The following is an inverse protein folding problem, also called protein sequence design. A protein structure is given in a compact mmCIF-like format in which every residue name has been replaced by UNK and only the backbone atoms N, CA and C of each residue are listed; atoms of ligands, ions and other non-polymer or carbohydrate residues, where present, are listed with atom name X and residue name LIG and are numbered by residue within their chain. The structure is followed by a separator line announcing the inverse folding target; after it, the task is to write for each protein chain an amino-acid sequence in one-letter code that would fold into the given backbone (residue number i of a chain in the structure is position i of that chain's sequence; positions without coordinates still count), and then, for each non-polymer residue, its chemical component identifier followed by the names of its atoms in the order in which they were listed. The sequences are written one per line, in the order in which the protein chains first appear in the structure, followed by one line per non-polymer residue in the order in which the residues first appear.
data_IF_546622178773
#
_entry.id   IF_546622178773
#
_cell.length_a   1.000
_cell.length_b   1.000
_cell.length_c   1.000
_cell.angle_alpha   90.00
_cell.angle_beta   90.00
_cell.angle_gamma   90.00
#
_symmetry.space_group_name_H-M   'P 1'
#
loop_
_entity.id
_entity.type
_entity.pdbx_description
1 polymer ?
#
# COMPACT_ATOMS: atom_id res chain seq x y z
N UNK A 1 -2.43 -63.46 -53.28
CA UNK A 1 -2.44 -62.43 -52.12
C UNK A 1 -1.74 -61.36 -51.68
N UNK A 2 -2.64 -60.45 -51.73
CA UNK A 2 -2.41 -58.69 -51.85
C UNK A 2 -2.29 -58.32 -50.80
N UNK A 3 -1.07 -57.84 -49.87
CA UNK A 3 -0.64 -57.00 -48.81
C UNK A 3 -1.20 -56.17 -48.40
N UNK A 4 -2.18 -55.98 -47.23
CA UNK A 4 -2.92 -55.07 -47.12
C UNK A 4 -2.02 -54.29 -46.26
N UNK A 5 -1.91 -52.75 -47.21
CA UNK A 5 -1.28 -51.69 -46.28
C UNK A 5 -1.73 -50.59 -45.28
N UNK A 6 -1.82 -51.44 -44.06
CA UNK A 6 -1.88 -50.32 -42.98
C UNK A 6 -1.57 -48.65 -42.93
N UNK A 7 -1.93 -47.78 -43.36
CA UNK A 7 -1.85 -46.67 -43.21
C UNK A 7 -1.80 -46.16 -41.59
N UNK A 8 -0.98 -45.83 -41.12
CA UNK A 8 -0.96 -45.70 -39.58
C UNK A 8 -0.74 -43.86 -39.93
N UNK A 9 -2.12 -43.08 -39.45
CA UNK A 9 -2.56 -41.92 -39.53
C UNK A 9 -1.89 -41.35 -38.72
N UNK A 10 -0.89 -40.78 -38.31
CA UNK A 10 -0.36 -40.34 -37.18
C UNK A 10 -1.05 -38.99 -36.89
N UNK A 11 -1.92 -38.72 -35.77
CA UNK A 11 -2.64 -37.40 -35.42
C UNK A 11 -1.95 -36.58 -34.37
N UNK A 12 -0.96 -35.88 -35.15
CA UNK A 12 -0.03 -34.55 -34.44
C UNK A 12 -1.22 -33.79 -33.40
N UNK A 13 -1.54 -34.45 -32.10
CA UNK A 13 -2.05 -33.34 -31.51
C UNK A 13 -1.47 -31.86 -31.09
N UNK A 14 -1.79 -31.01 -31.92
CA UNK A 14 -0.76 -29.83 -31.76
C UNK A 14 -1.53 -29.06 -30.17
N UNK A 15 -1.01 -29.33 -29.88
CA UNK A 15 -1.49 -28.24 -27.82
C UNK A 15 -0.92 -26.73 -28.26
N UNK A 16 -2.07 -26.32 -28.17
CA UNK A 16 -1.56 -24.73 -28.27
C UNK A 16 -1.99 -24.35 -27.00
N UNK A 17 -0.87 -23.87 -26.54
CA UNK A 17 -0.51 -23.30 -25.47
C UNK A 17 -0.57 -21.88 -25.08
N UNK A 18 -2.14 -21.69 -24.89
CA UNK A 18 -2.26 -19.90 -24.62
C UNK A 18 -1.88 -19.79 -23.63
N UNK A 19 -0.57 -19.10 -24.55
CA UNK A 19 0.47 -18.17 -23.14
C UNK A 19 -0.94 -17.10 -23.19
N UNK A 20 -1.55 -16.89 -21.85
CA UNK A 20 -2.14 -15.86 -20.95
C UNK A 20 -1.05 -15.10 -20.86
N UNK A 21 -1.06 -13.45 -21.33
CA UNK A 21 -0.17 -12.58 -20.70
C UNK A 21 -0.23 -12.28 -19.15
N UNK A 22 0.64 -13.39 -18.82
CA UNK A 22 0.89 -12.81 -17.07
C UNK A 22 0.92 -11.19 -17.36
N UNK A 23 0.18 -10.28 -17.11
CA UNK A 23 0.53 -9.20 -17.14
C UNK A 23 0.93 -9.11 -14.79
N UNK A 24 1.92 -8.93 -15.52
CA UNK A 24 3.12 -8.33 -14.28
C UNK A 24 2.57 -7.15 -13.90
N UNK A 25 1.83 -6.67 -12.84
CA UNK A 25 1.48 -5.92 -12.45
C UNK A 25 3.64 -5.15 -11.65
N UNK A 26 3.61 -4.69 -12.97
CA UNK A 26 4.82 -4.34 -12.16
C UNK A 26 4.48 -2.14 -12.27
N UNK A 27 3.52 -2.47 -11.53
CA UNK A 27 3.09 -0.94 -10.97
C UNK A 27 3.40 -0.37 -10.42
N UNK A 28 4.57 0.49 -10.60
CA UNK A 28 4.63 2.06 -9.61
C UNK A 28 4.02 2.94 -10.09
N UNK A 29 3.14 2.65 -10.71
CA UNK A 29 2.01 3.71 -11.59
C UNK A 29 0.76 4.14 -10.30
N UNK A 30 1.20 5.25 -9.74
CA UNK A 30 -0.20 5.89 -9.41
C UNK A 30 -0.95 5.06 -8.57
N UNK A 31 -0.39 4.66 -7.47
CA UNK A 31 -1.44 4.59 -6.20
C UNK A 31 -2.00 5.50 -5.61
N UNK A 32 -0.88 6.70 -5.88
CA UNK A 32 -1.04 8.29 -5.32
C UNK A 32 -1.38 9.36 -5.78
N UNK A 33 -2.51 10.05 -5.15
CA UNK A 33 -2.33 11.49 -6.21
C UNK A 33 -0.88 11.89 -5.97
N UNK A 34 -0.58 13.23 -7.26
CA UNK A 34 0.46 13.65 -7.50
C UNK A 34 0.16 15.15 -6.39
N UNK A 35 -0.83 15.18 -5.72
CA UNK A 35 -1.21 16.57 -5.16
C UNK A 35 -1.12 16.39 -3.34
N UNK A 36 -0.45 16.56 -2.65
CA UNK A 36 -0.81 16.67 -1.70
C UNK A 36 -1.83 16.85 -0.82
N UNK A 37 -2.64 16.72 -0.01
CA UNK A 37 -4.07 16.76 1.14
C UNK A 37 -3.72 16.96 2.51
N UNK A 38 -4.50 17.79 3.06
CA UNK A 38 -4.68 17.78 4.35
C UNK A 38 -4.11 19.37 5.17
N UNK A 39 -4.15 19.87 5.93
CA UNK A 39 -3.71 18.49 7.40
C UNK A 39 -4.93 17.89 7.70
N UNK A 40 -4.59 16.68 8.06
CA UNK A 40 -5.88 15.81 8.56
C UNK A 40 -5.62 15.57 10.08
N UNK A 41 -6.71 15.99 11.26
CA UNK A 41 -6.16 15.86 12.72
C UNK A 41 -6.92 14.95 13.16
N UNK A 42 -6.66 13.67 13.87
CA UNK A 42 -7.11 12.33 14.49
C UNK A 42 -6.69 11.65 15.33
N UNK A 43 -7.62 10.96 16.23
CA UNK A 43 -6.87 10.14 17.58
C UNK A 43 -6.40 8.95 16.98
N UNK A 44 -4.95 8.34 16.96
CA UNK A 44 -4.61 7.47 16.81
C UNK A 44 -4.98 6.14 16.92
N UNK A 45 -5.58 4.88 16.64
CA UNK A 45 -6.27 3.74 17.58
C UNK A 45 -5.03 2.51 17.13
N UNK A 46 -4.23 2.51 16.30
CA UNK A 46 -3.11 1.30 15.65
C UNK A 46 -1.94 2.27 15.46
N UNK A 47 -0.91 1.70 15.55
CA UNK A 47 0.36 1.59 15.13
C UNK A 47 1.32 0.32 14.63
N UNK A 48 1.14 0.12 13.20
CA UNK A 48 2.34 -0.77 12.46
C UNK A 48 3.80 -0.82 12.10
N UNK A 49 4.68 -1.11 13.10
CA UNK A 49 5.82 -0.41 12.63
C UNK A 49 6.51 -1.85 13.00
N UNK A 50 6.35 -2.73 11.53
CA UNK A 50 7.13 -4.04 10.99
C UNK A 50 7.61 -3.74 9.63
N UNK A 51 8.30 -4.68 9.32
CA UNK A 51 8.80 -4.92 7.90
C UNK A 51 7.17 -5.85 6.94
N UNK A 52 6.92 -5.52 5.94
CA UNK A 52 7.52 -4.64 4.67
C UNK A 52 7.23 -3.05 5.23
N UNK A 53 5.84 -2.95 5.70
CA UNK A 53 5.11 -1.21 5.38
C UNK A 53 4.87 -0.89 7.10
N UNK A 54 5.31 0.65 7.28
CA UNK A 54 5.07 1.10 8.28
C UNK A 54 3.54 1.53 7.95
N UNK A 55 2.43 1.37 8.74
CA UNK A 55 1.46 2.66 9.19
C UNK A 55 0.46 2.38 10.31
N UNK A 56 -0.23 3.51 10.28
CA UNK A 56 -1.03 3.83 11.20
C UNK A 56 -2.06 3.93 10.84
N UNK A 57 -2.85 4.22 12.19
CA UNK A 57 -4.89 3.96 11.83
C UNK A 57 -5.00 5.00 12.57
N UNK A 58 -6.12 6.03 12.29
CA UNK A 58 -6.50 6.64 13.03
C UNK A 58 -8.37 7.24 12.72
N UNK A 59 -8.62 7.50 14.00
CA UNK A 59 -10.36 8.52 13.73
C UNK A 59 -10.35 9.73 13.12
N UNK A 60 -11.25 10.24 12.15
CA UNK A 60 -11.04 11.46 11.80
C UNK A 60 -12.20 12.02 11.85
N UNK A 61 -12.95 13.03 12.86
CA UNK A 61 -13.84 13.36 13.05
C UNK A 61 -14.14 14.41 11.59
N UNK A 62 -15.05 14.28 10.71
CA UNK A 62 -15.97 14.55 9.86
C UNK A 62 -17.07 14.77 9.79
N UNK A 63 -17.58 15.77 8.52
CA UNK A 63 -19.22 16.08 8.40
C UNK A 63 -20.39 15.35 8.71
N UNK A 64 -20.14 13.68 8.37
CA UNK A 64 -20.62 12.84 8.90
C UNK A 64 -20.44 11.77 9.94
N UNK A 65 -19.62 12.67 10.80
CA UNK A 65 -19.59 11.48 12.16
C UNK A 65 -17.61 11.35 11.93
N UNK A 66 -17.15 9.95 12.55
CA UNK A 66 -16.17 9.72 12.85
C UNK A 66 -15.78 8.51 11.68
N UNK A 67 -14.30 9.06 11.08
CA UNK A 67 -13.93 8.44 9.51
C UNK A 67 -12.92 7.74 10.16
N UNK A 68 -13.02 6.26 10.11
CA UNK A 68 -10.99 5.24 10.40
C UNK A 68 -10.64 5.56 8.90
N UNK A 69 -9.43 6.12 9.12
CA UNK A 69 -8.08 6.62 7.90
C UNK A 69 -6.94 5.40 8.28
N UNK A 70 -6.62 5.19 7.28
CA UNK A 70 -5.10 4.69 6.97
C UNK A 70 -4.18 5.19 6.27
N UNK A 71 -3.14 5.60 6.95
CA UNK A 71 -1.60 6.16 6.63
C UNK A 71 -0.60 5.53 7.16
N UNK A 72 0.14 4.88 5.47
CA UNK A 72 0.97 4.50 5.23
C UNK A 72 2.03 5.12 5.21
N UNK A 73 3.52 4.34 5.06
CA UNK A 73 4.75 4.98 4.80
C UNK A 73 5.50 4.64 3.56
N UNK A 74 6.50 5.11 2.58
CA UNK A 74 6.72 4.20 1.73
C UNK A 74 8.14 4.11 2.23
N UNK A 75 8.70 4.69 3.53
CA UNK A 75 9.95 3.96 4.09
C UNK A 75 9.47 2.69 5.02
N UNK A 76 10.86 1.71 4.78
CA UNK A 76 10.67 0.58 5.42
C UNK A 76 11.47 1.04 7.32
N UNK A 77 10.71 0.03 8.47
CA UNK A 77 10.87 0.38 9.78
C UNK A 77 12.58 0.45 9.82
N UNK A 78 13.32 -0.15 8.90
CA UNK A 78 14.97 0.18 9.36
C UNK A 78 15.28 1.52 9.11
N UNK A 79 14.58 1.85 8.04
CA UNK A 79 14.91 3.35 7.26
C UNK A 79 14.40 4.39 8.83
N UNK A 80 13.30 4.32 8.84
CA UNK A 80 12.63 4.98 10.16
C UNK A 80 13.29 4.85 11.38
N UNK A 81 13.63 3.88 11.53
CA UNK A 81 14.71 3.83 12.95
C UNK A 81 16.07 4.39 12.73
N UNK A 82 16.42 4.73 11.86
CA UNK A 82 17.71 5.35 11.29
C UNK A 82 17.41 6.72 11.63
N UNK A 83 16.41 7.47 11.48
CA UNK A 83 16.06 8.92 11.70
C UNK A 83 15.18 8.61 12.97
N UNK A 84 15.43 7.93 14.24
CA UNK A 84 14.81 7.91 15.59
C UNK A 84 12.97 7.50 15.45
N UNK A 85 12.88 6.79 14.66
CA UNK A 85 11.55 6.61 14.61
C UNK A 85 11.26 5.24 15.68
N UNK A 86 10.72 4.67 16.79
CA UNK A 86 10.33 3.31 17.13
C UNK A 86 9.02 3.02 16.93
N UNK A 87 8.79 1.43 17.95
CA UNK A 87 7.14 1.04 18.02
C UNK A 87 6.22 2.14 18.52
N UNK A 88 7.28 3.18 19.63
CA UNK A 88 6.61 3.92 20.19
C UNK A 88 6.39 5.15 19.92
N UNK A 89 6.52 5.71 18.43
CA UNK A 89 6.63 6.90 18.15
C UNK A 89 4.88 7.53 17.69
N UNK A 90 4.29 6.43 17.61
CA UNK A 90 2.94 6.81 18.03
C UNK A 90 2.28 5.52 18.59
N UNK A 91 1.16 6.25 19.51
CA UNK A 91 0.44 5.51 20.29
C UNK A 91 -1.19 5.35 20.16
N UNK A 92 -2.25 4.41 20.53
CA UNK A 92 -3.07 4.81 20.87
C UNK A 92 -3.84 5.66 21.58
N UNK A 93 -4.77 6.45 21.10
CA UNK A 93 -4.81 7.86 22.25
C UNK A 93 -3.72 9.12 21.54
N UNK A 94 -2.99 9.20 21.13
CA UNK A 94 -2.45 10.15 20.72
C UNK A 94 -2.86 10.84 19.76
N UNK A 95 -3.02 12.19 19.73
CA UNK A 95 -3.32 13.03 18.92
C UNK A 95 -2.37 13.13 17.53
N UNK A 96 -3.13 12.96 16.23
CA UNK A 96 -1.63 12.72 15.20
C UNK A 96 -2.55 14.00 14.01
N UNK A 97 -1.58 14.40 13.53
CA UNK A 97 -2.32 15.53 12.38
C UNK A 97 -1.09 15.12 11.45
N UNK A 98 -1.58 15.03 10.68
CA UNK A 98 -0.99 14.64 8.79
C UNK A 98 -0.96 15.03 7.54
N UNK A 99 -0.20 15.39 7.05
CA UNK A 99 0.05 15.73 5.07
C UNK A 99 0.14 14.59 4.63
N UNK A 100 -0.78 14.13 3.23
CA UNK A 100 -0.69 12.79 2.98
C UNK A 100 -0.71 13.29 1.45
N UNK A 101 -0.38 11.95 0.67
CA UNK A 101 -0.84 11.69 -0.86
C UNK A 101 -2.20 10.97 -0.97
N UNK A 102 -3.24 11.60 -1.12
CA UNK A 102 -4.07 10.39 -1.36
C UNK A 102 -4.15 9.46 -1.85
N UNK A 103 -4.89 8.20 -1.63
CA UNK A 103 -4.73 7.34 -2.52
C UNK A 103 -5.91 7.22 -4.04
N UNK A 104 -5.64 7.01 -4.83
CA UNK A 104 -6.28 7.26 -5.90
C UNK A 104 -7.55 7.04 -6.57
N UNK A 105 -8.20 5.72 -5.62
CA UNK A 105 -9.19 5.21 -6.06
C UNK A 105 -10.05 4.47 -4.69
N UNK A 106 -9.18 4.73 -3.49
CA UNK A 106 -9.49 4.33 -1.99
C UNK A 106 -10.21 5.74 -0.95
N UNK A 107 -11.10 5.81 -0.58
CA UNK A 107 -10.77 6.69 0.25
C UNK A 107 -10.42 6.50 1.47
N UNK A 108 -10.38 7.67 2.49
CA UNK A 108 -9.51 7.51 3.37
C UNK A 108 -8.02 6.77 3.81
N UNK A 109 -7.50 6.49 2.80
CA UNK A 109 -6.28 6.06 2.65
C UNK A 109 -4.61 7.29 1.97
N UNK A 110 -4.47 7.38 2.50
CA UNK A 110 -3.07 8.43 2.34
C UNK A 110 -1.56 7.55 2.47
N UNK A 111 -0.96 8.23 1.59
CA UNK A 111 0.77 7.98 2.44
C UNK A 111 1.00 9.05 2.56
N UNK A 112 1.80 9.42 4.07
CA UNK A 112 2.32 10.19 4.83
C UNK A 112 3.35 11.20 4.13
N UNK A 113 2.91 12.66 4.01
CA UNK A 113 4.49 13.62 4.17
C UNK A 113 4.94 14.12 5.02
N UNK A 114 4.29 14.41 5.92
CA UNK A 114 4.50 14.85 7.35
C UNK A 114 4.11 14.45 7.91
N UNK A 115 4.08 13.98 9.46
CA UNK A 115 3.36 13.61 10.42
C UNK A 115 3.37 14.51 11.54
N UNK A 116 2.96 15.12 12.64
CA UNK A 116 2.83 15.55 13.99
C UNK A 116 2.16 14.86 15.30
N UNK A 117 2.74 14.82 15.93
CA UNK A 117 2.34 13.52 17.52
C UNK A 117 2.04 14.24 18.35
N UNK A 118 0.73 14.97 19.09
CA UNK A 118 0.83 15.07 20.51
C UNK A 118 1.56 16.81 19.92
N UNK A 119 1.48 17.51 18.82
CA UNK A 119 2.22 19.07 18.35
C UNK A 119 3.31 18.88 18.27
N UNK A 120 4.32 17.34 18.22
CA UNK A 120 5.51 17.14 17.86
C UNK A 120 5.99 16.26 16.77
N UNK A 121 6.63 17.55 15.74
CA UNK A 121 7.11 16.22 14.40
C UNK A 121 7.77 15.59 14.18
N UNK A 122 7.62 14.32 13.75
CA UNK A 122 8.37 13.58 13.41
C UNK A 122 9.41 13.40 12.62
N UNK A 123 10.42 13.18 12.10
CA UNK A 123 11.53 13.34 11.34
C UNK A 123 10.93 12.36 10.25
N UNK A 124 11.07 13.28 8.60
CA UNK A 124 10.69 12.52 7.35
C UNK A 124 11.00 12.65 6.60
N UNK A 125 12.03 14.15 6.95
CA UNK A 125 13.27 14.45 5.54
C UNK A 125 14.09 13.67 5.99
N UNK A 126 14.30 12.87 4.32
CA UNK A 126 15.74 11.98 4.44
C UNK A 126 16.64 12.52 3.25
#
# INVERSE_FOLDING_TARGET
MRPLFLRAIFVTASCFSAAWPAAAHHGGDVEWAAKAAGPITGTATKFTFQFPHVFFEMDVAESGGVAPWTITTRWTPTILRDHGWTRDSIKPGDKVTVTYLPHVEKAHIGQMMTVEVNGQSLPLSF
#
